data_IF_599955319227
#
_entry.id   IF_599955319227
#
_cell.length_a   1.000
_cell.length_b   1.000
_cell.length_c   1.000
_cell.angle_alpha   90.00
_cell.angle_beta   90.00
_cell.angle_gamma   90.00
#
_symmetry.space_group_name_H-M   'P 1'
#
loop_
_entity.id
_entity.type
_entity.pdbx_description
1 polymer ?
#
# COMPACT_ATOMS: atom_id res chain seq x y z
N UNK A 1 7.85 9.18 -17.90
CA UNK A 1 6.26 9.76 -17.51
C UNK A 1 5.32 8.78 -16.97
N UNK A 2 4.92 9.18 -15.41
CA UNK A 2 4.52 8.53 -14.55
C UNK A 2 2.86 8.55 -14.54
N UNK A 3 2.33 8.07 -14.82
CA UNK A 3 0.70 8.75 -15.13
C UNK A 3 -0.22 7.78 -13.71
N UNK A 4 -0.74 9.27 -12.97
CA UNK A 4 -0.88 8.88 -11.55
C UNK A 4 -2.68 8.68 -12.21
N UNK A 5 -3.26 7.27 -12.32
CA UNK A 5 -4.50 7.30 -12.34
C UNK A 5 -5.57 7.67 -10.70
N UNK A 6 -6.69 8.89 -11.34
CA UNK A 6 -7.38 9.22 -10.08
C UNK A 6 -8.43 8.06 -9.91
N UNK A 7 -8.55 7.68 -9.11
CA UNK A 7 -10.02 6.35 -8.82
C UNK A 7 -11.23 7.19 -8.78
N UNK A 8 -12.38 6.40 -8.75
CA UNK A 8 -13.57 7.31 -8.78
C UNK A 8 -14.49 7.82 -7.65
N UNK A 9 -14.39 8.65 -6.93
CA UNK A 9 -14.73 9.07 -5.77
C UNK A 9 -13.61 10.30 -5.48
N UNK A 10 -12.30 10.47 -5.91
CA UNK A 10 -11.42 11.44 -5.58
C UNK A 10 -11.84 12.48 -6.65
N UNK A 11 -11.85 13.54 -5.67
CA UNK A 11 -11.86 15.06 -6.17
C UNK A 11 -10.35 15.59 -5.63
N UNK A 12 -9.93 16.28 -6.80
CA UNK A 12 -8.63 17.42 -6.61
C UNK A 12 -9.25 18.94 -6.79
N UNK A 13 -9.17 19.74 -5.90
CA UNK A 13 -9.63 20.71 -6.02
C UNK A 13 -8.55 21.71 -5.73
N UNK A 14 -8.55 22.59 -6.81
CA UNK A 14 -7.35 23.99 -6.59
C UNK A 14 -8.09 25.12 -6.02
N UNK A 15 -7.51 25.80 -5.56
CA UNK A 15 -8.01 26.91 -4.59
C UNK A 15 -6.92 28.19 -4.79
N UNK A 16 -7.10 28.62 -6.09
CA UNK A 16 -5.77 29.72 -6.31
C UNK A 16 -6.80 31.12 -7.31
N UNK A 17 -6.79 32.09 -6.47
CA UNK A 17 -7.66 33.00 -6.69
C UNK A 17 -7.42 33.54 -8.02
N UNK A 18 -6.46 34.15 -8.75
CA UNK A 18 -6.20 34.19 -9.95
C UNK A 18 -5.23 33.62 -10.83
N UNK A 19 -5.47 32.24 -11.65
CA UNK A 19 -5.31 31.93 -12.87
C UNK A 19 -5.73 32.42 -13.81
N UNK A 20 -4.66 33.27 -14.91
CA UNK A 20 -4.99 33.18 -16.25
C UNK A 20 -4.93 32.89 -17.32
N UNK A 21 -5.82 32.93 -18.09
CA UNK A 21 -5.89 32.33 -19.41
C UNK A 21 -4.39 32.03 -20.05
N UNK A 22 -4.34 30.92 -20.55
CA UNK A 22 -2.70 30.34 -21.39
C UNK A 22 -2.26 29.98 -19.81
N UNK A 23 -1.68 30.23 -18.56
CA UNK A 23 -1.07 29.97 -17.63
C UNK A 23 -0.98 28.28 -17.73
N UNK A 24 0.16 27.92 -17.26
CA UNK A 24 0.38 26.91 -17.20
C UNK A 24 0.71 26.43 -15.68
N UNK A 25 0.11 25.24 -15.05
CA UNK A 25 0.58 24.95 -13.58
C UNK A 25 1.07 23.49 -12.99
N UNK A 26 2.28 23.56 -12.83
CA UNK A 26 3.08 22.56 -12.27
C UNK A 26 1.96 21.61 -11.32
N UNK A 27 1.36 20.33 -11.02
CA UNK A 27 0.84 19.77 -9.88
C UNK A 27 2.05 18.65 -9.54
N UNK A 28 2.65 19.35 -8.23
CA UNK A 28 3.39 17.76 -7.54
C UNK A 28 2.52 17.38 -6.58
N UNK A 29 1.97 16.33 -7.06
CA UNK A 29 1.22 15.03 -5.97
C UNK A 29 2.58 14.06 -5.37
N UNK A 30 2.65 14.62 -4.07
CA UNK A 30 3.26 14.03 -3.17
C UNK A 30 2.20 12.65 -2.65
N UNK A 31 2.71 11.33 -3.31
CA UNK A 31 1.87 10.13 -3.14
C UNK A 31 3.06 9.92 -1.69
N UNK A 32 2.87 9.67 -0.67
CA UNK A 32 3.89 9.49 0.58
C UNK A 32 3.58 7.69 0.17
N UNK A 33 5.24 7.69 -0.44
CA UNK A 33 5.50 5.92 -0.22
C UNK A 33 4.85 5.58 0.81
N UNK A 34 4.05 4.48 0.44
CA UNK A 34 3.66 3.30 1.39
C UNK A 34 4.24 2.30 1.62
N UNK A 35 5.90 2.73 1.83
CA UNK A 35 6.78 2.12 2.55
C UNK A 35 6.14 1.70 3.62
N UNK A 36 5.43 -0.08 3.34
CA UNK A 36 5.49 -0.51 5.21
C UNK A 36 6.27 -0.14 5.94
N UNK A 37 6.20 0.83 7.55
CA UNK A 37 6.86 1.06 8.24
C UNK A 37 7.97 0.36 8.30
N UNK A 38 9.52 0.24 8.03
CA UNK A 38 10.21 -0.45 7.54
C UNK A 38 10.47 -0.61 9.48
N UNK A 39 9.96 -2.04 10.07
CA UNK A 39 10.61 -2.13 11.69
C UNK A 39 11.92 -2.18 11.65
N UNK A 40 12.52 -1.31 12.80
CA UNK A 40 14.26 -1.70 12.97
C UNK A 40 14.37 -2.86 13.48
N UNK A 41 16.06 -2.62 13.56
CA UNK A 41 16.05 -4.16 13.70
C UNK A 41 15.79 -4.35 15.32
N UNK A 42 16.14 -3.90 16.40
CA UNK A 42 15.50 -3.39 17.38
C UNK A 42 13.93 -4.03 18.08
N UNK A 43 12.84 -3.60 16.94
CA UNK A 43 11.67 -3.75 16.85
C UNK A 43 11.40 -5.40 16.43
N UNK A 44 11.85 -5.40 15.39
CA UNK A 44 12.07 -6.97 15.03
C UNK A 44 12.30 -8.16 16.04
N UNK A 45 13.56 -7.80 16.72
CA UNK A 45 14.07 -8.74 17.77
C UNK A 45 13.61 -8.79 19.09
N UNK A 46 12.96 -7.51 18.84
CA UNK A 46 11.94 -7.40 20.40
C UNK A 46 10.44 -8.10 19.64
N UNK A 47 9.79 -8.28 18.54
CA UNK A 47 9.37 -9.02 18.64
C UNK A 47 8.83 -10.47 18.84
N UNK A 48 10.28 -11.07 17.90
CA UNK A 48 11.06 -12.73 17.98
C UNK A 48 11.27 -12.80 19.35
N UNK A 49 11.43 -11.95 20.65
CA UNK A 49 11.21 -12.17 22.22
C UNK A 49 10.39 -12.72 22.74
N UNK A 50 9.18 -12.14 21.98
CA UNK A 50 7.59 -12.66 22.69
C UNK A 50 7.60 -14.13 22.56
N UNK A 51 6.46 -14.78 23.16
CA UNK A 51 6.45 -15.97 23.14
C UNK A 51 5.09 -16.22 22.25
N UNK A 52 5.41 -17.81 21.60
CA UNK A 52 4.76 -18.34 19.76
C UNK A 52 3.55 -17.48 20.11
N UNK A 53 2.84 -17.80 21.37
CA UNK A 53 1.23 -17.27 21.64
C UNK A 53 1.03 -15.62 21.00
N UNK A 54 1.68 -14.95 21.30
CA UNK A 54 1.65 -13.56 21.32
C UNK A 54 1.92 -13.38 20.43
N UNK A 55 3.19 -13.59 19.59
CA UNK A 55 3.41 -13.46 17.91
C UNK A 55 2.19 -13.58 17.06
N UNK A 56 1.76 -15.37 17.26
CA UNK A 56 0.70 -15.84 17.09
C UNK A 56 -0.49 -14.83 16.85
N UNK A 57 -1.05 -14.28 18.17
CA UNK A 57 -2.14 -13.31 18.17
C UNK A 57 -1.88 -12.24 17.33
N UNK A 58 -0.87 -11.66 17.20
CA UNK A 58 -0.21 -10.27 16.76
C UNK A 58 -0.11 -10.71 14.86
N UNK A 59 0.49 -11.45 14.48
CA UNK A 59 0.12 -11.82 13.03
C UNK A 59 -1.15 -12.07 12.75
N UNK A 60 -1.93 -12.88 13.53
CA UNK A 60 -3.14 -13.21 12.97
C UNK A 60 -4.07 -11.99 12.80
N UNK A 61 -4.30 -10.65 13.55
CA UNK A 61 -4.48 -9.83 13.66
C UNK A 61 -3.86 -9.01 12.04
N UNK A 62 -2.92 -8.89 12.44
CA UNK A 62 -2.44 -8.33 11.03
C UNK A 62 -3.15 -8.53 9.92
N UNK A 63 -2.66 -10.37 9.71
CA UNK A 63 -3.71 -10.78 8.32
C UNK A 63 -4.58 -10.53 8.51
N UNK A 64 -5.69 -10.28 9.28
CA UNK A 64 -7.12 -10.00 9.06
C UNK A 64 -7.08 -8.36 8.23
N UNK A 65 -6.04 -7.87 9.18
CA UNK A 65 -6.15 -6.41 8.22
C UNK A 65 -5.78 -6.75 7.17
N UNK A 66 -5.25 -7.23 6.49
CA UNK A 66 -4.89 -7.40 5.11
C UNK A 66 -5.71 -7.97 4.25
N UNK A 67 -6.90 -8.91 4.88
CA UNK A 67 -7.82 -9.58 3.95
C UNK A 67 -8.24 -8.85 2.89
N UNK A 68 -9.01 -8.21 2.81
CA UNK A 68 -9.64 -6.43 1.64
C UNK A 68 -8.30 -6.40 0.86
N UNK A 69 -7.29 -6.25 1.28
CA UNK A 69 -6.64 -5.99 0.06
C UNK A 69 -6.15 -6.80 -0.82
N UNK A 70 -5.69 -8.02 -0.27
CA UNK A 70 -5.43 -9.22 -0.99
C UNK A 70 -6.62 -9.83 -1.80
N UNK A 71 -8.04 -9.63 -0.94
CA UNK A 71 -8.99 -9.97 -1.75
C UNK A 71 -9.22 -9.08 -3.47
N UNK A 72 -8.53 -7.61 -2.95
CA UNK A 72 -8.55 -6.60 -4.36
C UNK A 72 -7.64 -7.01 -5.43
N UNK A 73 -6.11 -6.85 -4.51
CA UNK A 73 -5.28 -7.66 -5.46
C UNK A 73 -5.25 -8.77 -6.14
N UNK A 74 -4.71 -8.56 -6.91
CA UNK A 74 -4.83 -10.65 -8.06
C UNK A 74 -3.47 -10.90 -7.79
N UNK A 75 -2.47 -9.85 -7.71
CA UNK A 75 -1.22 -9.93 -7.95
C UNK A 75 -0.46 -11.28 -7.26
N UNK A 76 -0.85 -11.91 -6.40
CA UNK A 76 -0.83 -13.18 -5.33
C UNK A 76 -1.16 -14.24 -6.30
N UNK A 77 -2.48 -14.49 -7.25
CA UNK A 77 -2.77 -15.16 -7.89
C UNK A 77 -2.12 -15.97 -9.00
N UNK A 78 -1.24 -14.54 -9.66
CA UNK A 78 -0.54 -15.31 -10.70
C UNK A 78 0.85 -15.41 -10.08
N UNK A 79 1.08 -15.20 -9.08
CA UNK A 79 2.58 -16.47 -8.35
C UNK A 79 1.86 -17.99 -8.03
N UNK A 80 0.65 -18.01 -7.80
CA UNK A 80 0.27 -19.02 -7.76
C UNK A 80 -0.14 -20.07 -8.84
N UNK A 81 -0.05 -19.48 -9.86
CA UNK A 81 -0.52 -19.96 -11.40
C UNK A 81 1.06 -20.27 -12.50
N UNK A 82 2.03 -20.26 -12.05
CA UNK A 82 3.44 -20.34 -12.14
C UNK A 82 3.95 -21.49 -11.74
N UNK A 83 3.15 -22.20 -10.23
CA UNK A 83 3.75 -23.60 -9.90
C UNK A 83 3.26 -24.68 -10.05
N UNK A 84 1.86 -24.68 -10.64
CA UNK A 84 0.71 -25.95 -10.32
C UNK A 84 1.36 -26.54 -11.83
N UNK A 85 2.60 -27.25 -11.94
CA UNK A 85 2.12 -28.38 -12.61
C UNK A 85 1.30 -29.66 -12.46
N UNK A 86 0.47 -29.59 -13.30
CA UNK A 86 -0.93 -30.59 -13.00
C UNK A 86 0.18 -32.09 -13.47
N UNK A 87 0.42 -32.93 -12.21
CA UNK A 87 1.22 -34.47 -13.24
C UNK A 87 -0.06 -35.56 -13.05
#
# INVERSE_FOLDING_TARGET
MRTITVLSGNKIEIQTPNLNVDQSVEIVVLIPDSSQAELSLEERITFLKLPLSERQKILKEQAKSMVNHDQENSEWKELLTNDIIDY
#
